data_IF_721097442767
#
_entry.id   IF_721097442767
#
_cell.length_a   1.000
_cell.length_b   1.000
_cell.length_c   1.000
_cell.angle_alpha   90.00
_cell.angle_beta   90.00
_cell.angle_gamma   90.00
#
_symmetry.space_group_name_H-M   'P 1'
#
loop_
_entity.id
_entity.type
_entity.pdbx_description
1 polymer ?
#
# COMPACT_ATOMS: atom_id res chain seq x y z
N UNK A 1 2.00 -5.64 16.85
CA UNK A 1 0.81 -4.53 16.86
C UNK A 1 1.21 -3.87 15.41
N UNK A 2 0.35 -3.68 14.61
CA UNK A 2 0.55 -2.66 13.36
C UNK A 2 0.73 -2.10 13.45
N UNK A 3 2.00 -1.30 13.00
CA UNK A 3 1.82 0.28 12.93
C UNK A 3 1.21 0.86 11.25
N UNK A 4 -0.20 1.72 11.86
CA UNK A 4 -0.25 2.80 10.48
C UNK A 4 0.29 3.36 10.32
N UNK A 5 0.33 4.42 8.81
CA UNK A 5 1.17 5.10 8.62
C UNK A 5 0.18 6.13 7.82
N UNK A 6 -0.33 6.82 7.48
CA UNK A 6 -1.27 7.83 6.46
C UNK A 6 -0.46 9.03 5.68
N UNK A 7 -0.05 8.47 4.38
CA UNK A 7 0.59 9.87 3.20
C UNK A 7 -0.80 9.84 2.36
N UNK A 8 -0.70 11.26 2.00
CA UNK A 8 -1.75 11.86 0.93
C UNK A 8 -1.22 12.20 -0.41
N UNK A 9 0.55 12.40 -0.65
CA UNK A 9 1.29 13.06 -1.39
C UNK A 9 2.24 11.57 -1.92
N UNK A 10 3.34 11.76 -3.03
CA UNK A 10 4.84 11.05 -3.65
C UNK A 10 5.39 11.32 -2.15
N UNK A 11 6.10 12.89 -1.64
CA UNK A 11 6.53 13.17 -0.77
C UNK A 11 6.65 12.84 0.37
N UNK A 12 5.60 12.65 0.68
CA UNK A 12 5.00 12.27 2.22
C UNK A 12 4.97 10.70 2.69
N UNK A 13 4.58 10.13 0.81
CA UNK A 13 5.04 8.31 0.67
C UNK A 13 6.91 8.27 0.97
N UNK A 14 7.50 8.93 0.00
CA UNK A 14 8.97 8.64 0.11
C UNK A 14 9.68 8.96 1.32
N UNK A 15 8.99 10.49 1.94
CA UNK A 15 9.41 10.46 3.64
C UNK A 15 9.02 9.26 4.81
N UNK A 16 7.84 8.64 3.94
CA UNK A 16 7.02 7.12 5.29
C UNK A 16 8.00 6.01 5.64
N UNK A 17 8.69 6.27 3.66
CA UNK A 17 9.43 5.17 3.36
C UNK A 17 10.85 4.75 3.88
N UNK A 18 11.46 6.25 3.61
CA UNK A 18 12.91 6.60 3.72
C UNK A 18 13.11 6.19 5.46
N UNK A 19 11.94 6.73 6.64
CA UNK A 19 11.82 6.21 7.59
C UNK A 19 11.55 4.68 8.39
N UNK A 20 10.69 3.88 7.35
CA UNK A 20 10.23 2.76 7.75
C UNK A 20 10.98 1.80 7.40
N UNK A 21 11.14 1.77 6.33
CA UNK A 21 12.10 0.46 5.05
C UNK A 21 13.32 -0.15 5.79
N UNK A 22 12.84 -1.37 5.78
CA UNK A 22 13.64 -2.51 6.53
C UNK A 22 15.20 -1.93 6.33
N UNK A 23 16.05 -2.42 7.21
CA UNK A 23 17.21 -1.99 7.26
C UNK A 23 18.05 -3.29 7.55
N UNK A 24 19.44 -3.83 6.87
CA UNK A 24 20.13 -5.26 7.11
C UNK A 24 20.04 -6.20 8.32
N UNK A 25 19.72 -5.32 9.37
CA UNK A 25 19.64 -5.37 10.72
C UNK A 25 18.22 -6.10 10.98
N UNK A 26 17.13 -5.36 10.61
CA UNK A 26 15.76 -5.81 11.09
C UNK A 26 15.12 -6.71 10.43
N UNK A 27 15.83 -7.82 9.70
CA UNK A 27 15.00 -9.22 9.21
C UNK A 27 13.36 -9.49 9.85
N UNK A 28 13.32 -8.84 10.49
CA UNK A 28 11.65 -9.36 10.88
C UNK A 28 10.84 -8.20 10.70
N UNK A 29 11.00 -7.33 10.16
CA UNK A 29 10.31 -5.65 10.57
C UNK A 29 9.53 -5.99 8.81
N UNK A 30 8.22 -6.45 8.99
CA UNK A 30 7.46 -6.23 7.57
C UNK A 30 7.28 -5.18 7.03
N UNK A 31 7.07 -4.16 5.97
CA UNK A 31 7.09 -2.98 5.33
C UNK A 31 5.81 -3.15 4.32
N UNK A 32 4.80 -2.98 4.24
CA UNK A 32 3.51 -3.07 3.35
C UNK A 32 3.22 -1.66 2.65
N UNK A 33 3.38 -1.27 1.63
CA UNK A 33 2.43 -0.47 0.67
C UNK A 33 1.25 -0.51 0.04
N UNK A 34 0.38 0.15 0.90
CA UNK A 34 -0.88 0.21 -0.18
C UNK A 34 -1.59 1.55 -0.51
N UNK A 35 -1.45 1.43 -1.70
CA UNK A 35 -1.71 2.55 -2.69
C UNK A 35 -3.18 2.31 -2.80
N UNK A 36 -3.73 3.22 -2.95
CA UNK A 36 -5.47 3.84 -3.04
C UNK A 36 -5.62 4.88 -3.80
N UNK A 37 -7.15 5.02 -4.23
CA UNK A 37 -7.78 6.22 -4.95
C UNK A 37 -7.84 6.78 -3.19
N UNK A 38 -7.99 8.69 -3.53
CA UNK A 38 -8.18 9.60 -1.71
C UNK A 38 -9.64 8.86 -1.80
N UNK A 39 -10.01 9.32 -0.33
CA UNK A 39 -11.34 9.40 0.23
C UNK A 39 -12.03 10.54 0.47
N UNK A 40 -13.23 10.28 0.00
CA UNK A 40 -13.94 11.40 0.35
C UNK A 40 -14.45 12.17 1.94
N UNK A 41 -15.31 12.73 2.71
CA UNK A 41 -15.06 12.56 3.76
C UNK A 41 -16.18 12.02 4.74
N UNK A 42 -16.52 10.86 3.99
CA UNK A 42 -17.05 9.73 4.62
C UNK A 42 -16.21 8.52 4.45
N UNK A 43 -15.17 8.76 3.84
CA UNK A 43 -14.12 8.03 4.25
C UNK A 43 -14.07 6.63 2.24
N UNK A 44 -15.04 7.06 1.75
CA UNK A 44 -15.68 6.28 0.08
C UNK A 44 -13.90 6.98 -0.94
N UNK A 45 -13.50 5.99 -1.37
CA UNK A 45 -12.60 5.90 -2.29
C UNK A 45 -13.24 6.47 -3.21
N UNK A 46 -12.58 7.38 -4.77
CA UNK A 46 -13.35 7.58 -5.98
C UNK A 46 -12.91 6.13 -6.90
N UNK A 47 -11.96 5.13 -6.07
CA UNK A 47 -11.59 3.77 -6.50
C UNK A 47 -12.59 2.66 -6.26
N UNK A 48 -13.64 1.93 -6.70
CA UNK A 48 -14.59 1.52 -6.17
C UNK A 48 -13.49 -0.12 -5.84
N UNK A 49 -12.70 -0.35 -6.32
CA UNK A 49 -11.54 -1.78 -6.13
C UNK A 49 -10.90 -1.06 -5.08
N UNK A 50 -10.45 0.30 -4.54
CA UNK A 50 -9.48 0.34 -3.37
C UNK A 50 -10.85 0.37 -2.26
N UNK A 51 -12.27 0.58 -2.49
CA UNK A 51 -13.77 0.41 -1.61
C UNK A 51 -13.09 -1.34 -1.22
N UNK A 52 -13.45 -2.06 -2.21
CA UNK A 52 -13.17 -3.67 -1.98
C UNK A 52 -12.07 -4.35 -1.13
N UNK A 53 -10.85 -3.89 -1.80
CA UNK A 53 -9.68 -4.12 -1.19
C UNK A 53 -9.29 -3.77 0.59
N UNK A 54 -10.04 -2.50 0.53
CA UNK A 54 -9.17 -2.18 1.96
C UNK A 54 -10.14 -2.75 3.44
N UNK A 55 -11.25 -3.38 2.97
CA UNK A 55 -11.58 -4.65 4.45
C UNK A 55 -10.99 -5.56 4.26
N UNK A 56 -10.52 -6.25 3.29
CA UNK A 56 -9.96 -7.75 2.94
C UNK A 56 -8.35 -7.17 4.03
N UNK A 57 -7.70 -5.90 3.10
CA UNK A 57 -6.46 -5.95 4.14
C UNK A 57 -6.50 -5.94 5.32
N UNK A 58 -7.28 -4.88 6.05
CA UNK A 58 -7.84 -4.69 7.37
C UNK A 58 -8.07 -5.97 8.22
N UNK A 59 -9.00 -7.01 7.61
CA UNK A 59 -8.56 -8.73 8.23
C UNK A 59 -7.74 -9.10 8.31
N UNK A 60 -7.13 -9.09 7.08
CA UNK A 60 -5.81 -9.91 6.47
C UNK A 60 -4.84 -9.04 7.82
N UNK A 61 -4.59 -8.01 7.86
CA UNK A 61 -3.62 -7.34 9.34
C UNK A 61 -3.96 -7.65 10.75
N UNK A 62 -5.44 -8.36 11.05
CA UNK A 62 -5.35 -9.17 12.41
C UNK A 62 -4.30 -10.00 12.25
N UNK A 63 -4.01 -10.86 11.31
CA UNK A 63 -3.21 -12.12 11.48
C UNK A 63 -1.83 -11.73 11.06
N UNK A 64 -1.09 -10.52 10.61
CA UNK A 64 0.05 -9.80 10.30
C UNK A 64 0.99 -10.03 11.25
N UNK A 65 2.57 -10.22 11.55
CA UNK A 65 3.34 -10.25 12.26
C UNK A 65 3.73 -8.94 13.09
N UNK A 66 3.57 -9.09 14.45
CA UNK A 66 3.57 -8.19 15.83
C UNK A 66 4.67 -6.51 14.86
N UNK A 67 5.47 -6.68 13.98
CA UNK A 67 6.20 -6.01 13.91
C UNK A 67 6.02 -5.21 12.37
N UNK A 68 5.06 -5.61 12.03
CA UNK A 68 4.21 -4.68 10.81
C UNK A 68 3.88 -3.52 10.70
N UNK A 69 4.74 -2.57 9.64
CA UNK A 69 4.42 -1.32 9.17
C UNK A 69 3.40 -1.33 7.92
N UNK A 70 2.19 -0.59 8.20
CA UNK A 70 1.42 -0.37 6.69
C UNK A 70 1.44 0.67 6.48
N UNK A 71 2.08 1.52 5.48
CA UNK A 71 1.80 2.48 5.25
C UNK A 71 0.78 2.65 3.62
N UNK A 72 -0.11 3.39 4.16
CA UNK A 72 -1.62 4.04 3.57
C UNK A 72 -1.29 5.06 2.52
N UNK A 73 -1.00 4.83 1.22
CA UNK A 73 -0.99 5.87 0.54
C UNK A 73 -2.29 6.61 -0.24
N UNK A 74 -2.70 7.46 -0.03
CA UNK A 74 -3.82 7.63 -0.54
C UNK A 74 -3.23 8.73 -1.87
N UNK A 75 -4.16 8.48 -3.39
CA UNK A 75 -3.97 9.36 -4.67
C UNK A 75 -5.25 10.26 -4.98
N UNK A 76 -4.80 11.39 -5.23
CA UNK A 76 -5.99 12.34 -5.94
C UNK A 76 -6.15 11.87 -6.90
N UNK A 77 -7.20 11.35 -7.29
CA UNK A 77 -7.90 11.31 -8.79
C UNK A 77 -7.25 11.95 -10.12
N UNK A 78 -6.89 12.80 -9.77
CA UNK A 78 -6.32 14.38 -10.41
C UNK A 78 -4.74 13.75 -10.79
N UNK A 79 -4.25 13.24 -9.83
CA UNK A 79 -2.94 13.20 -9.80
C UNK A 79 -2.63 11.66 -10.70
N UNK A 80 -3.31 10.61 -10.25
CA UNK A 80 -3.39 9.49 -10.84
C UNK A 80 -4.10 9.64 -12.33
N UNK A 81 -4.59 10.20 -12.65
CA UNK A 81 -4.96 10.61 -14.22
C UNK A 81 -3.79 11.28 -15.11
N UNK A 82 -2.67 11.91 -14.48
CA UNK A 82 -1.92 12.54 -14.99
C UNK A 82 -0.67 11.37 -15.91
N UNK A 83 -0.31 11.10 -17.03
CA UNK A 83 0.67 10.07 -17.11
C UNK A 83 2.26 10.63 -16.85
N UNK A 84 2.17 11.67 -16.30
CA UNK A 84 3.11 12.29 -15.59
C UNK A 84 3.22 11.70 -13.64
N UNK A 85 2.29 11.30 -13.32
CA UNK A 85 2.12 11.29 -12.09
C UNK A 85 3.41 10.05 -11.49
N UNK A 86 3.89 10.54 -10.56
CA UNK A 86 5.44 10.23 -9.87
C UNK A 86 5.41 8.66 -9.42
N UNK A 87 3.60 8.32 -8.81
CA UNK A 87 3.77 7.03 -8.65
C UNK A 87 4.13 5.71 -9.91
N UNK A 88 3.56 6.57 -10.92
CA UNK A 88 3.97 5.35 -11.79
C UNK A 88 5.10 5.52 -13.23
N UNK A 89 5.97 7.08 -12.31
CA UNK A 89 6.88 7.08 -13.37
C UNK A 89 8.35 6.70 -12.72
N UNK A 90 7.79 6.73 -11.18
CA UNK A 90 9.04 6.10 -10.14
C UNK A 90 9.68 4.73 -10.88
N UNK A 91 11.09 4.89 -10.60
CA UNK A 91 10.99 3.15 -10.75
C UNK A 91 11.20 2.00 -9.86
N UNK A 92 10.49 2.75 -8.38
CA UNK A 92 11.17 1.51 -7.42
C UNK A 92 9.28 0.91 -7.09
N UNK A 93 8.67 2.16 -7.52
CA UNK A 93 6.89 1.99 -7.85
C UNK A 93 6.16 1.40 -8.94
N UNK A 94 6.40 1.91 -10.22
CA UNK A 94 5.68 1.73 -11.43
C UNK A 94 4.61 1.27 -11.19
N UNK A 95 4.07 2.29 -10.55
CA UNK A 95 2.33 1.97 -10.30
C UNK A 95 1.87 2.06 -11.66
N UNK A 96 0.71 0.36 -11.46
CA UNK A 96 0.06 0.76 -13.27
C UNK A 96 -1.57 0.72 -12.85
N UNK A 97 -1.70 0.32 -11.28
CA UNK A 97 -3.50 0.53 -11.19
C UNK A 97 -3.18 0.66 -10.04
N UNK A 98 -4.88 0.99 -8.83
CA UNK A 98 -5.06 1.24 -7.87
C UNK A 98 -6.32 0.65 -7.74
N UNK A 99 -5.99 -0.43 -6.63
CA UNK A 99 -5.28 -0.58 -5.39
C UNK A 99 -4.53 -1.18 -5.77
N UNK A 100 -3.17 -1.31 -4.67
CA UNK A 100 -1.65 -1.72 -5.87
C UNK A 100 -1.48 -1.93 -4.15
N UNK A 101 -1.06 -3.57 -3.44
CA UNK A 101 -0.03 -3.88 -2.60
C UNK A 101 0.99 -4.15 -2.35
N UNK A 102 2.43 -3.94 -2.05
CA UNK A 102 3.84 -4.16 -2.10
C UNK A 102 3.91 -4.89 -0.67
N UNK A 103 4.79 -5.40 -0.76
CA UNK A 103 5.66 -5.97 0.24
C UNK A 103 7.52 -5.14 0.31
N UNK A 104 7.43 -4.30 0.92
CA UNK A 104 8.57 -3.57 0.50
C UNK A 104 10.11 -3.98 0.50
N UNK A 105 10.35 -4.05 -0.60
CA UNK A 105 12.35 -4.83 -0.62
C UNK A 105 12.68 -6.04 -0.81
N UNK A 106 11.19 -6.89 -1.93
CA UNK A 106 10.83 -7.93 -1.86
C UNK A 106 10.28 -8.52 -3.29
N UNK A 107 10.16 -7.00 -3.97
CA UNK A 107 9.46 -7.01 -5.14
C UNK A 107 8.12 -7.75 -5.08
N UNK A 108 7.63 -8.36 -4.42
CA UNK A 108 6.59 -9.33 -4.29
C UNK A 108 5.29 -8.01 -4.29
N UNK A 109 4.23 -8.10 -4.91
CA UNK A 109 3.09 -7.07 -4.71
C UNK A 109 1.70 -7.82 -5.47
N UNK A 110 0.57 -7.16 -5.34
CA UNK A 110 -0.64 -7.67 -5.87
C UNK A 110 -0.95 -6.10 -6.22
N UNK A 111 -2.47 -6.21 -7.50
CA UNK A 111 -2.33 -5.19 -7.87
C UNK A 111 -4.05 -5.82 -8.37
N UNK A 112 -4.97 -4.29 -8.95
CA UNK A 112 -6.39 -4.55 -8.32
C UNK A 112 -7.10 -5.67 -7.62
N UNK A 113 -7.37 -6.64 -8.66
CA UNK A 113 -8.36 -7.53 -8.36
C UNK A 113 -7.84 -8.73 -7.30
N UNK A 114 -6.13 -8.64 -7.43
CA UNK A 114 -5.60 -9.51 -6.66
C UNK A 114 -5.38 -8.66 -5.07
N UNK A 115 -5.65 -7.54 -4.84
CA UNK A 115 -5.98 -6.88 -3.54
C UNK A 115 -7.29 -7.16 -3.08
N UNK A 116 -8.26 -7.59 -3.75
CA UNK A 116 -9.57 -8.11 -3.64
C UNK A 116 -9.78 -9.60 -3.07
N UNK A 117 -8.44 -10.45 -3.30
CA UNK A 117 -8.31 -11.96 -3.20
C UNK A 117 -7.69 -11.99 -1.50
N UNK A 118 -8.54 -12.35 -0.55
CA UNK A 118 -7.82 -12.43 0.83
C UNK A 118 -7.14 -13.02 1.06
N UNK A 119 -7.10 -14.53 0.10
CA UNK A 119 -6.30 -15.57 0.36
C UNK A 119 -4.22 -15.26 -0.08
N UNK A 120 -4.65 -14.49 -1.33
CA UNK A 120 -3.13 -13.63 -1.70
C UNK A 120 -2.89 -12.52 -0.86
N UNK A 121 -3.82 -11.64 0.05
CA UNK A 121 -3.14 -10.76 0.57
C UNK A 121 -2.76 -11.32 1.85
N UNK A 122 -3.11 -12.69 2.14
CA UNK A 122 -2.90 -12.97 3.47
C UNK A 122 -1.65 -13.79 2.91
N UNK A 123 -1.31 -14.33 2.07
CA UNK A 123 0.12 -14.90 1.22
C UNK A 123 0.90 -14.16 1.49
N UNK A 124 0.62 -12.77 1.15
CA UNK A 124 1.78 -11.64 0.98
C UNK A 124 2.14 -11.40 2.10
N UNK A 125 1.61 -11.19 2.94
CA UNK A 125 1.51 -11.08 4.46
C UNK A 125 2.12 -11.82 5.50
N UNK A 126 2.59 -13.19 4.90
CA UNK A 126 3.66 -14.63 5.04
C UNK A 126 4.75 -14.22 4.83
N UNK A 127 5.58 -14.72 5.30
CA UNK A 127 7.28 -15.16 4.19
C UNK A 127 7.37 -16.20 3.62
#
# INVERSE_FOLDING_TARGET
MVKKVVTRSFDEFQDAINRWKPRPKDRQDLVLCFFAGSEDAKGDSWCPDCVAAKPILEAALKKAPEKTTLIMCYIERTIWKDMRNPFGTDKELELKCVPTLIRWGTGRRLDDVQCQEKDMVEMLLED
#
